data_IF_542212498964
#
_entry.id   IF_542212498964
#
_cell.length_a   1.000
_cell.length_b   1.000
_cell.length_c   1.000
_cell.angle_alpha   90.00
_cell.angle_beta   90.00
_cell.angle_gamma   90.00
#
_symmetry.space_group_name_H-M   'P 1'
#
loop_
_entity.id
_entity.type
_entity.pdbx_description
1 polymer ?
#
# COMPACT_ATOMS: atom_id res chain seq x y z
N UNK A 1 0.30 12.72 23.84
CA UNK A 1 -0.34 11.89 23.66
C UNK A 1 -0.36 11.40 21.99
N UNK A 2 -0.61 12.60 21.29
CA UNK A 2 -0.83 13.16 20.22
C UNK A 2 0.19 12.49 19.26
N UNK A 3 0.85 12.67 19.40
CA UNK A 3 2.04 12.41 18.59
C UNK A 3 2.43 10.89 18.65
N UNK A 4 1.86 10.20 19.31
CA UNK A 4 2.06 8.30 19.50
C UNK A 4 0.68 7.69 18.47
N UNK A 5 -0.21 8.95 18.69
CA UNK A 5 -1.45 8.43 17.86
C UNK A 5 -1.05 8.28 16.35
N UNK A 6 -0.47 9.53 16.10
CA UNK A 6 -0.54 9.74 14.75
C UNK A 6 0.86 8.87 13.85
N UNK A 7 2.20 8.70 14.62
CA UNK A 7 2.60 7.67 14.20
C UNK A 7 1.95 7.01 14.32
N UNK A 8 1.33 6.11 15.26
CA UNK A 8 0.44 4.58 15.28
C UNK A 8 -0.33 4.54 13.77
N UNK A 9 -1.36 5.79 13.24
CA UNK A 9 -1.77 5.59 12.18
C UNK A 9 -1.40 5.79 10.88
N UNK A 10 -0.71 7.31 11.13
CA UNK A 10 0.57 6.90 9.76
C UNK A 10 1.17 5.51 9.35
N UNK A 11 1.55 4.52 10.05
CA UNK A 11 2.55 3.23 10.17
C UNK A 11 1.49 2.33 9.99
N UNK A 12 0.20 2.21 10.03
CA UNK A 12 -1.23 1.73 9.51
C UNK A 12 -1.74 1.82 8.56
N UNK A 13 -1.84 2.85 7.77
CA UNK A 13 -2.21 3.08 6.46
C UNK A 13 -2.00 2.90 5.06
N UNK A 14 -0.39 2.69 5.00
CA UNK A 14 0.17 2.06 3.89
C UNK A 14 -0.44 0.55 4.24
N UNK A 15 -0.36 -0.20 5.24
CA UNK A 15 -0.74 -1.50 4.60
C UNK A 15 -1.88 -1.67 4.66
N UNK A 16 -3.06 -0.52 5.01
CA UNK A 16 -4.23 -1.06 4.67
C UNK A 16 -4.38 -0.74 2.75
N UNK A 17 -3.99 0.71 2.50
CA UNK A 17 -3.51 0.52 1.39
C UNK A 17 -3.33 -0.34 0.57
N UNK A 18 -1.76 -1.41 0.67
CA UNK A 18 -1.48 -2.30 0.51
C UNK A 18 -2.81 -3.29 0.25
N UNK A 19 -3.30 -3.80 1.30
CA UNK A 19 -4.50 -4.42 1.30
C UNK A 19 -5.57 -4.48 0.28
N UNK A 20 -5.99 -3.15 -0.02
CA UNK A 20 -6.95 -2.43 -0.72
C UNK A 20 -6.07 -2.88 -1.98
N UNK A 21 -5.16 -2.47 -3.14
CA UNK A 21 -4.88 -2.17 -3.94
C UNK A 21 -4.32 -3.89 -4.58
N UNK A 22 -4.21 -4.80 -3.35
CA UNK A 22 -3.87 -6.22 -3.55
C UNK A 22 -5.56 -7.22 -3.75
N UNK A 23 -6.43 -6.59 -3.41
CA UNK A 23 -8.10 -7.04 -3.16
C UNK A 23 -8.69 -6.30 -4.98
N UNK A 24 -8.29 -5.18 -4.64
CA UNK A 24 -9.10 -4.83 -6.38
C UNK A 24 -8.45 -5.38 -7.50
N UNK A 25 -6.85 -5.46 -7.45
CA UNK A 25 -6.32 -6.23 -8.42
C UNK A 25 -6.84 -7.78 -8.43
N UNK A 26 -7.12 -8.62 -7.99
CA UNK A 26 -8.01 -9.97 -7.40
C UNK A 26 -9.37 -9.74 -7.78
N UNK A 27 -10.22 -8.53 -7.78
CA UNK A 27 -11.45 -8.36 -8.46
C UNK A 27 -11.49 -8.08 -9.34
N UNK A 28 -10.47 -7.08 -10.08
CA UNK A 28 -10.78 -6.58 -11.49
C UNK A 28 -10.20 -7.80 -12.06
N UNK A 29 -9.65 -8.84 -12.13
CA UNK A 29 -9.00 -9.84 -12.82
C UNK A 29 -10.54 -11.13 -12.60
N UNK A 30 -10.51 -11.19 -11.77
CA UNK A 30 -11.92 -12.11 -11.14
C UNK A 30 -13.15 -11.70 -11.92
N UNK A 31 -13.65 -10.63 -12.04
CA UNK A 31 -14.84 -10.00 -12.91
C UNK A 31 -14.37 -9.64 -14.29
N UNK A 32 -13.33 -9.46 -14.78
CA UNK A 32 -12.82 -8.97 -16.05
C UNK A 32 -13.27 -7.86 -16.09
N UNK A 33 -12.96 -6.71 -15.13
CA UNK A 33 -13.55 -5.28 -15.16
C UNK A 33 -13.01 -4.74 -16.64
N UNK A 34 -11.50 -4.44 -16.95
CA UNK A 34 -10.42 -4.33 -17.36
C UNK A 34 -11.36 -4.54 -19.08
N UNK A 35 -11.71 -5.48 -19.37
CA UNK A 35 -12.61 -6.37 -21.13
C UNK A 35 -12.86 -5.12 -21.84
N UNK A 36 -12.35 -4.29 -22.38
CA UNK A 36 -12.66 -3.59 -23.97
C UNK A 36 -12.33 -2.24 -23.46
N UNK A 37 -11.30 -1.88 -22.61
CA UNK A 37 -10.40 -0.90 -22.61
C UNK A 37 -9.30 -0.61 -23.57
N UNK A 38 -9.24 0.06 -24.15
CA UNK A 38 -7.79 0.30 -25.44
C UNK A 38 -6.65 0.20 -24.66
N UNK A 39 -6.62 0.42 -23.22
CA UNK A 39 -5.58 0.86 -22.54
C UNK A 39 -5.59 -0.24 -21.31
N UNK A 40 -4.40 0.58 -20.08
CA UNK A 40 -4.48 -0.28 -19.25
C UNK A 40 -5.47 -0.58 -18.12
N UNK A 41 -6.31 0.20 -18.04
CA UNK A 41 -7.86 0.07 -17.51
C UNK A 41 -7.97 0.77 -16.66
N UNK A 42 -8.99 1.39 -15.94
CA UNK A 42 -9.87 1.92 -14.90
C UNK A 42 -9.30 1.52 -13.44
N UNK A 43 -9.10 -0.55 -13.24
CA UNK A 43 -8.65 -0.31 -12.33
C UNK A 43 -6.67 -0.60 -12.31
N UNK A 44 -6.08 -0.62 -12.73
CA UNK A 44 -4.87 0.01 -13.12
C UNK A 44 -4.13 1.05 -12.38
N UNK A 45 -5.16 2.58 -12.57
CA UNK A 45 -5.11 3.18 -12.46
C UNK A 45 -5.01 4.04 -10.64
N UNK A 46 -6.57 3.08 -10.88
CA UNK A 46 -6.44 3.14 -8.96
C UNK A 46 -5.65 2.61 -8.15
N UNK A 47 -5.19 1.37 -8.83
CA UNK A 47 -3.84 0.49 -8.44
C UNK A 47 -3.03 1.85 -8.27
N UNK A 48 -2.30 2.37 -9.40
CA UNK A 48 -1.11 3.48 -9.05
C UNK A 48 -1.67 4.23 -8.27
N UNK A 49 -2.76 4.84 -7.90
CA UNK A 49 -2.98 5.91 -6.94
C UNK A 49 -2.84 5.38 -5.63
N UNK A 50 -3.17 4.46 -5.20
CA UNK A 50 -2.96 3.34 -3.84
C UNK A 50 -1.82 3.54 -3.36
N UNK A 51 -1.23 3.21 -4.50
CA UNK A 51 0.35 2.89 -4.59
C UNK A 51 1.48 4.31 -3.84
N UNK A 52 0.43 5.18 -4.57
CA UNK A 52 1.80 6.51 -4.55
C UNK A 52 0.86 7.34 -3.70
N UNK A 53 -0.25 6.51 -3.29
CA UNK A 53 -0.98 7.44 -1.75
C UNK A 53 -0.13 7.05 -0.89
N UNK A 54 0.08 6.01 -0.73
CA UNK A 54 1.54 5.47 0.38
C UNK A 54 2.30 6.38 1.08
N UNK A 55 2.75 7.23 -0.04
CA UNK A 55 3.97 7.64 -0.35
C UNK A 55 3.90 9.05 1.38
N UNK A 56 2.98 9.89 0.97
CA UNK A 56 3.32 10.95 2.12
C UNK A 56 3.16 9.87 3.53
N UNK A 57 2.67 9.07 4.05
CA UNK A 57 1.96 8.02 4.93
C UNK A 57 3.71 7.63 5.42
N UNK A 58 3.74 6.78 4.43
CA UNK A 58 5.68 6.59 5.21
C UNK A 58 6.49 8.01 5.20
N UNK A 59 6.42 8.89 4.87
CA UNK A 59 7.06 10.25 5.17
C UNK A 59 7.07 10.58 6.40
N UNK A 60 5.35 10.42 6.67
CA UNK A 60 4.97 10.86 8.06
C UNK A 60 5.45 10.21 9.03
N UNK A 61 5.19 9.01 8.80
CA UNK A 61 5.47 7.78 9.90
C UNK A 61 7.16 7.98 9.88
N UNK A 62 8.17 8.24 8.85
CA UNK A 62 9.63 8.31 9.16
C UNK A 62 10.15 9.33 9.90
N UNK A 63 9.31 10.69 9.19
CA UNK A 63 9.86 11.86 9.99
C UNK A 63 9.12 11.83 12.17
N UNK A 64 8.13 11.11 12.22
CA UNK A 64 7.60 11.19 13.52
C UNK A 64 8.06 9.79 14.29
N UNK A 65 8.59 9.16 13.41
CA UNK A 65 9.09 7.69 14.20
C UNK A 65 9.94 8.22 15.89
N UNK A 66 9.85 7.16 16.88
CA UNK A 66 10.63 7.47 18.29
C UNK A 66 11.86 6.13 17.46
N UNK A 67 12.96 7.14 16.77
CA UNK A 67 14.09 6.71 16.26
C UNK A 67 14.79 6.00 17.81
N UNK A 68 14.89 6.06 18.78
CA UNK A 68 15.17 5.83 19.97
C UNK A 68 14.78 3.92 20.60
N UNK A 69 13.45 3.79 19.63
CA UNK A 69 13.25 2.50 19.61
C UNK A 69 13.38 2.05 18.21
N UNK A 70 14.30 2.28 17.76
CA UNK A 70 14.39 1.94 16.14
C UNK A 70 14.31 0.40 15.57
N UNK A 71 14.16 -0.45 16.77
CA UNK A 71 13.53 -1.55 16.07
C UNK A 71 12.22 -1.82 16.35
N UNK A 72 11.58 -1.30 16.70
CA UNK A 72 9.64 -0.76 16.40
C UNK A 72 9.48 -0.37 14.86
N UNK A 73 10.06 0.76 14.73
CA UNK A 73 10.29 1.88 13.80
C UNK A 73 10.56 0.94 12.69
N UNK A 74 11.43 0.18 12.34
CA UNK A 74 12.01 -1.00 11.44
C UNK A 74 11.13 -2.21 11.22
N UNK A 75 10.65 -2.46 12.31
CA UNK A 75 9.79 -3.40 12.29
C UNK A 75 8.17 -3.15 11.62
N UNK A 76 7.83 -2.06 11.57
CA UNK A 76 6.86 -1.06 11.22
C UNK A 76 7.08 -0.70 10.10
N UNK A 77 8.06 -0.56 9.23
CA UNK A 77 8.73 -0.07 7.80
C UNK A 77 8.70 -1.56 7.30
N UNK A 78 9.79 -2.87 7.62
CA UNK A 78 9.51 -4.23 7.09
C UNK A 78 7.93 -4.51 6.71
N UNK A 79 7.03 -4.23 7.77
CA UNK A 79 5.46 -4.68 7.72
C UNK A 79 5.00 -4.14 6.32
N UNK A 80 5.39 -2.69 6.34
CA UNK A 80 4.96 -1.74 5.07
C UNK A 80 5.23 -2.20 3.52
N UNK A 81 6.95 -2.87 3.82
CA UNK A 81 7.49 -3.01 2.66
C UNK A 81 6.66 -4.18 2.02
N UNK A 82 7.21 -5.36 3.17
CA UNK A 82 5.86 -6.44 2.71
C UNK A 82 4.79 -6.49 2.36
N UNK A 83 3.65 -5.62 2.92
CA UNK A 83 2.23 -5.67 2.61
C UNK A 83 2.30 -5.01 1.00
N UNK A 84 3.41 -3.67 0.64
CA UNK A 84 3.56 -3.66 -0.56
C UNK A 84 3.62 -4.45 -1.81
N UNK A 85 5.01 -5.34 -1.01
CA UNK A 85 5.12 -6.38 -1.44
C UNK A 85 4.17 -7.38 -2.03
N UNK A 86 3.37 -7.43 -1.32
CA UNK A 86 2.11 -8.55 -1.47
C UNK A 86 1.39 -8.00 -2.19
N UNK A 87 1.29 -6.83 -2.18
CA UNK A 87 -0.14 -5.36 -3.42
C UNK A 87 0.64 -5.96 -4.81
N UNK A 88 1.74 -5.83 -5.13
CA UNK A 88 2.40 -6.45 -6.00
C UNK A 88 1.66 -7.53 -6.51
N UNK A 89 2.06 -8.64 -5.65
CA UNK A 89 1.99 -10.35 -6.44
C UNK A 89 1.09 -10.21 -6.95
N UNK A 90 -0.47 -10.24 -6.86
CA UNK A 90 -1.56 -10.49 -8.17
C UNK A 90 -0.76 -10.05 -9.63
N UNK A 91 -0.56 -8.55 -9.43
CA UNK A 91 -0.05 -7.81 -10.61
C UNK A 91 1.12 -9.18 -11.47
N UNK A 92 2.20 -9.69 -10.74
CA UNK A 92 3.36 -10.09 -10.97
C UNK A 92 2.48 -11.52 -11.37
N UNK A 93 1.72 -12.01 -10.80
CA UNK A 93 0.99 -13.20 -11.04
C UNK A 93 -0.07 -13.45 -12.22
N UNK A 94 -0.52 -12.53 -12.39
CA UNK A 94 -1.64 -12.74 -13.28
C UNK A 94 -1.05 -11.99 -14.82
N UNK A 95 0.29 -11.34 -14.64
CA UNK A 95 1.03 -10.69 -16.12
C UNK A 95 0.29 -9.62 -16.22
N UNK A 96 -0.24 -8.99 -15.58
CA UNK A 96 -0.95 -7.63 -16.05
C UNK A 96 0.44 -6.02 -16.10
#
# INVERSE_FOLDING_TARGET
MERKRFNAVSGTIPIVLSAIACALVIVAVATGWDKGDPDEGTPAHVFHLLIVAQAPFILAFIATADWSKAGRAARTLALQAAALVVAFAPVAIFKL
#
